data_IF_816259849331
#
_entry.id   IF_816259849331
#
_cell.length_a   1.000
_cell.length_b   1.000
_cell.length_c   1.000
_cell.angle_alpha   90.00
_cell.angle_beta   90.00
_cell.angle_gamma   90.00
#
_symmetry.space_group_name_H-M   'P 1'
#
loop_
_entity.id
_entity.type
_entity.pdbx_description
1 polymer ?
#
# COMPACT_ATOMS: atom_id res chain seq x y z
N UNK A 1 26.79 1.05 -9.79
CA UNK A 1 25.43 0.83 -10.85
C UNK A 1 24.84 1.80 -10.37
N UNK A 2 24.55 3.21 -11.41
CA UNK A 2 22.95 3.36 -10.19
C UNK A 2 21.96 3.16 -11.26
N UNK A 3 20.89 2.18 -10.87
CA UNK A 3 19.73 1.67 -11.60
C UNK A 3 18.63 2.92 -11.98
N UNK A 4 18.63 2.53 -13.14
CA UNK A 4 17.04 3.58 -13.61
C UNK A 4 16.01 3.82 -12.81
N UNK A 5 15.49 4.98 -12.69
CA UNK A 5 14.38 5.03 -12.52
C UNK A 5 13.32 4.55 -12.72
N UNK A 6 12.93 3.63 -13.52
CA UNK A 6 12.17 2.72 -13.93
C UNK A 6 12.26 1.17 -13.44
N UNK A 7 14.00 1.35 -12.94
CA UNK A 7 14.27 -0.19 -12.13
C UNK A 7 13.64 0.25 -10.85
N UNK A 8 13.70 1.14 -10.35
CA UNK A 8 13.34 1.60 -9.06
C UNK A 8 12.02 1.50 -8.73
N UNK A 9 11.62 1.83 -9.65
CA UNK A 9 9.93 1.80 -9.31
C UNK A 9 9.46 0.43 -9.29
N UNK A 10 9.81 -0.48 -10.35
CA UNK A 10 9.60 -2.25 -10.45
C UNK A 10 10.02 -3.01 -9.44
N UNK A 11 11.17 -2.38 -8.75
CA UNK A 11 11.63 -2.92 -7.22
C UNK A 11 10.81 -2.81 -6.07
N UNK A 12 10.51 -1.71 -6.07
CA UNK A 12 9.66 -0.82 -4.84
C UNK A 12 8.17 -1.41 -4.93
N UNK A 13 7.55 -1.35 -6.64
CA UNK A 13 6.43 -2.25 -6.60
C UNK A 13 6.19 -3.90 -6.43
N UNK A 14 7.18 -4.70 -6.30
CA UNK A 14 7.23 -5.81 -5.98
C UNK A 14 7.70 -6.03 -4.69
N UNK A 15 8.67 -4.85 -3.85
CA UNK A 15 8.86 -5.08 -2.57
C UNK A 15 7.49 -4.97 -1.93
N UNK A 16 6.78 -3.89 -2.36
CA UNK A 16 5.43 -3.33 -1.71
C UNK A 16 3.90 -5.04 -2.03
N UNK A 17 3.91 -5.27 -2.91
CA UNK A 17 3.30 -6.18 -3.71
C UNK A 17 3.73 -7.69 -2.54
N UNK A 18 5.02 -8.05 -2.29
CA UNK A 18 5.34 -9.06 -1.45
C UNK A 18 4.89 -8.53 0.20
N UNK A 19 5.16 -7.45 0.52
CA UNK A 19 4.99 -7.31 1.71
C UNK A 19 3.63 -7.64 2.10
N UNK A 20 3.11 -6.47 1.31
CA UNK A 20 1.27 -6.59 1.27
C UNK A 20 0.48 -8.01 1.15
N UNK A 21 1.10 -8.51 0.75
CA UNK A 21 0.41 -10.00 0.50
C UNK A 21 0.73 -10.65 2.09
N UNK A 22 2.08 -10.77 2.51
CA UNK A 22 2.21 -11.13 3.76
C UNK A 22 1.36 -10.61 5.10
N UNK A 23 1.17 -9.07 4.93
CA UNK A 23 0.39 -8.77 5.81
C UNK A 23 -1.17 -8.96 5.62
N UNK A 24 -1.49 -9.30 4.21
CA UNK A 24 -3.05 -10.01 3.97
C UNK A 24 -3.09 -11.17 4.08
N UNK A 25 -2.32 -11.60 4.38
CA UNK A 25 -2.65 -13.24 4.32
C UNK A 25 -2.43 -13.29 6.20
N UNK A 26 -1.59 -12.20 6.73
CA UNK A 26 -1.76 -11.98 8.41
C UNK A 26 -3.16 -11.76 8.84
N UNK A 27 -3.53 -10.87 8.04
CA UNK A 27 -5.36 -9.86 8.72
C UNK A 27 -4.59 -8.73 8.86
N UNK A 28 -3.41 -7.90 8.83
CA UNK A 28 -3.21 -6.62 9.23
C UNK A 28 -3.27 -5.99 7.99
N UNK A 29 -4.19 -5.55 7.52
CA UNK A 29 -4.86 -4.47 6.19
C UNK A 29 -4.48 -3.56 6.39
N UNK A 30 -4.85 -2.83 7.59
CA UNK A 30 -4.40 -1.28 7.88
C UNK A 30 -2.81 -1.36 7.92
N UNK A 31 -2.21 -2.25 8.30
CA UNK A 31 -0.46 -1.49 8.33
C UNK A 31 0.07 -1.67 6.82
N UNK A 32 -0.70 -2.06 5.69
CA UNK A 32 -0.34 -1.55 4.20
C UNK A 32 -0.69 -0.45 4.36
N UNK A 33 -1.38 0.74 4.73
CA UNK A 33 -1.45 1.90 4.35
C UNK A 33 0.24 2.76 4.95
N UNK A 34 0.59 2.11 6.09
CA UNK A 34 1.92 2.41 6.38
C UNK A 34 3.08 2.22 5.29
N UNK A 35 3.10 1.19 4.56
CA UNK A 35 4.16 0.54 3.54
C UNK A 35 4.21 2.12 2.14
N UNK A 36 2.53 2.51 2.00
CA UNK A 36 2.09 3.81 1.50
C UNK A 36 3.07 4.77 1.71
N UNK A 37 3.37 5.17 2.93
CA UNK A 37 4.45 6.61 3.05
C UNK A 37 5.88 6.26 2.63
N UNK A 38 6.47 4.75 3.00
CA UNK A 38 7.61 4.58 3.10
C UNK A 38 8.06 4.90 1.49
N UNK A 39 7.02 3.93 0.90
CA UNK A 39 6.94 3.84 -0.22
C UNK A 39 7.34 4.84 -1.26
N UNK A 40 5.96 5.65 -1.15
CA UNK A 40 6.06 7.13 -1.98
C UNK A 40 7.14 7.59 -1.63
N UNK A 41 7.50 7.73 0.15
CA UNK A 41 8.66 8.97 0.42
C UNK A 41 9.53 8.37 -0.95
N UNK A 42 10.39 6.76 -0.86
CA UNK A 42 11.78 6.71 -1.63
C UNK A 42 11.55 6.98 -2.97
N UNK A 43 10.31 6.90 -3.52
CA UNK A 43 10.06 7.01 -5.05
C UNK A 43 10.27 8.24 -5.03
N UNK A 44 9.75 9.00 -4.79
CA UNK A 44 9.46 10.89 -5.22
C UNK A 44 11.03 11.19 -4.74
N UNK A 45 11.93 10.75 -3.41
CA UNK A 45 12.97 11.48 -3.25
C UNK A 45 13.97 10.78 -4.54
N UNK A 46 13.72 10.02 -5.20
CA UNK A 46 14.54 9.79 -6.33
C UNK A 46 13.96 10.16 -7.84
N UNK A 47 12.53 11.28 -7.89
CA UNK A 47 12.35 11.46 -9.19
C UNK A 47 10.94 10.79 -9.77
N UNK A 48 10.30 9.73 -9.12
CA UNK A 48 9.24 9.15 -9.79
C UNK A 48 8.27 9.12 -9.52
N UNK A 49 7.73 9.84 -10.65
CA UNK A 49 5.96 10.57 -10.62
C UNK A 49 4.86 9.72 -9.95
N UNK A 50 4.82 8.52 -10.32
CA UNK A 50 4.23 7.54 -10.12
C UNK A 50 3.85 6.47 -9.14
N UNK A 51 4.27 7.75 -7.56
CA UNK A 51 4.49 7.05 -6.79
C UNK A 51 2.82 6.47 -5.82
N UNK A 52 2.06 7.04 -6.50
CA UNK A 52 0.56 6.44 -6.06
C UNK A 52 -0.02 5.30 -6.97
N UNK A 53 0.80 4.24 -7.83
CA UNK A 53 0.88 4.07 -8.43
C UNK A 53 0.97 2.70 -7.68
N UNK A 54 2.90 3.07 -7.51
CA UNK A 54 3.45 2.02 -7.01
C UNK A 54 3.05 2.00 -5.68
N UNK A 55 1.86 2.39 -4.92
CA UNK A 55 1.15 2.19 -3.70
C UNK A 55 0.26 1.61 -3.16
N UNK A 56 -1.10 2.58 -3.57
CA UNK A 56 -2.09 1.59 -3.92
C UNK A 56 -2.38 0.37 -4.89
N UNK A 57 -2.08 -0.28 -5.90
CA UNK A 57 -1.96 -0.91 -6.43
C UNK A 57 -1.24 -2.42 -6.35
N UNK A 58 -0.28 -2.35 -5.49
CA UNK A 58 0.44 -3.34 -4.90
C UNK A 58 -0.64 -3.99 -3.94
N UNK A 59 -1.02 -2.99 -2.90
CA UNK A 59 -1.75 -3.50 -2.00
C UNK A 59 -3.30 -4.22 -2.45
N UNK A 60 -4.16 -3.54 -3.60
CA UNK A 60 -5.17 -3.93 -3.78
C UNK A 60 -4.80 -5.36 -4.36
N UNK A 61 -3.77 -5.84 -5.13
CA UNK A 61 -3.73 -6.95 -5.93
C UNK A 61 -3.30 -8.12 -4.61
N UNK A 62 -2.19 -7.08 -3.68
CA UNK A 62 -2.32 -8.72 -2.49
C UNK A 62 -3.40 -8.78 -2.17
N UNK A 63 -4.26 -7.86 -1.34
CA UNK A 63 -5.24 -8.56 -0.74
C UNK A 63 -6.39 -9.24 -1.78
N UNK A 64 -6.21 -9.11 -2.48
CA UNK A 64 -7.02 -10.04 -4.01
C UNK A 64 -6.39 -11.37 -3.66
N UNK A 65 -5.34 -11.83 -4.04
CA UNK A 65 -4.76 -12.57 -3.65
C UNK A 65 -4.61 -13.51 -2.45
N UNK A 66 -4.41 -12.59 -1.75
CA UNK A 66 -4.86 -13.55 -0.34
C UNK A 66 -6.25 -14.02 -0.10
N UNK A 67 -7.16 -13.07 -0.27
CA UNK A 67 -8.51 -13.76 -0.48
C UNK A 67 -8.64 -15.38 -1.45
N UNK A 68 -7.89 -15.16 -2.61
CA UNK A 68 -7.81 -16.08 -4.07
C UNK A 68 -7.42 -16.97 -3.31
N UNK A 69 -6.23 -17.42 -2.56
CA UNK A 69 -5.59 -18.77 -1.37
C UNK A 69 -6.11 -18.66 -0.53
N UNK A 70 -6.53 -17.76 0.43
CA UNK A 70 -7.88 -18.11 1.83
C UNK A 70 -8.38 -17.93 2.07
N UNK A 71 -9.92 -18.19 1.72
CA UNK A 71 -11.13 -17.67 1.34
C UNK A 71 -11.31 -16.88 3.26
N UNK A 72 -10.73 -17.97 4.26
CA UNK A 72 -10.50 -17.32 5.52
C UNK A 72 -9.93 -15.72 5.77
N UNK A 73 -9.65 -15.18 4.59
CA UNK A 73 -8.86 -13.76 4.70
C UNK A 73 -10.03 -12.96 4.58
N UNK A 74 -11.24 -13.28 4.04
CA UNK A 74 -12.64 -12.43 3.98
C UNK A 74 -12.96 -12.47 5.58
N UNK A 75 -12.88 -13.51 6.48
CA UNK A 75 -13.23 -13.23 7.91
C UNK A 75 -12.43 -12.48 8.68
N UNK A 76 -11.20 -12.06 8.28
CA UNK A 76 -10.26 -11.77 8.93
C UNK A 76 -10.36 -10.44 9.09
N UNK A 77 -10.86 -9.93 7.03
CA UNK A 77 -10.98 -8.40 6.95
C UNK A 77 -12.66 -8.06 7.34
N UNK A 78 -14.02 -9.20 7.80
CA UNK A 78 -15.01 -8.80 8.55
C UNK A 78 -14.89 -8.41 9.94
N UNK A 79 -13.60 -8.83 10.67
CA UNK A 79 -13.62 -8.97 12.25
C UNK A 79 -12.38 -7.57 11.97
N UNK A 80 -11.56 -7.25 11.27
CA UNK A 80 -11.04 -5.69 10.96
C UNK A 80 -11.88 -4.73 10.89
N UNK A 81 -13.54 -5.07 9.89
CA UNK A 81 -13.85 -4.02 9.37
C UNK A 81 -14.77 -3.80 10.63
N UNK A 82 -15.33 -4.84 11.40
CA UNK A 82 -16.46 -4.61 12.84
C UNK A 82 -15.51 -3.99 13.60
N UNK A 83 -14.09 -4.20 13.90
CA UNK A 83 -13.26 -3.31 15.15
C UNK A 83 -13.40 -1.60 14.60
N UNK A 84 -13.17 -1.08 13.66
CA UNK A 84 -13.35 -0.10 13.05
C UNK A 84 -14.83 0.65 12.75
N UNK A 85 -15.88 -0.02 13.46
CA UNK A 85 -17.20 0.08 13.53
C UNK A 85 -17.81 -0.15 11.99
N UNK A 86 -17.50 -1.29 11.04
CA UNK A 86 -18.53 -1.30 10.04
C UNK A 86 -19.31 -2.81 10.48
N UNK A 87 -19.51 -3.28 9.19
CA UNK A 87 -21.07 -4.48 9.69
C UNK A 87 -20.43 -5.30 9.26
N UNK A 88 -20.15 -6.58 10.14
CA UNK A 88 -19.50 -7.79 10.33
C UNK A 88 -20.04 -8.91 9.11
N UNK A 89 -19.66 -9.00 8.20
CA UNK A 89 -19.96 -9.19 6.72
C UNK A 89 -19.50 -9.30 5.80
N UNK A 90 -18.93 -9.78 4.43
CA UNK A 90 -18.67 -9.46 3.43
C UNK A 90 -18.47 -8.43 2.79
N UNK A 91 -19.84 -7.45 3.34
CA UNK A 91 -20.04 -6.17 2.75
C UNK A 91 -18.79 -4.97 3.70
N UNK A 92 -19.05 -4.83 4.84
CA UNK A 92 -17.92 -4.52 5.83
C UNK A 92 -16.50 -4.86 5.12
N UNK A 93 -16.19 -6.18 5.13
CA UNK A 93 -14.57 -6.10 4.19
C UNK A 93 -14.36 -5.54 3.06
N UNK A 94 -15.46 -5.62 2.32
CA UNK A 94 -14.99 -5.30 1.20
C UNK A 94 -15.14 -3.44 1.25
N UNK A 95 -15.95 -3.07 2.16
CA UNK A 95 -15.52 -1.25 2.98
C UNK A 95 -14.36 -1.11 3.04
N UNK A 96 -13.87 -2.11 4.47
CA UNK A 96 -12.42 -2.01 4.45
C UNK A 96 -11.67 -2.39 3.34
N UNK A 97 -11.63 -2.76 2.72
CA UNK A 97 -10.58 -2.75 1.49
C UNK A 97 -10.45 -1.73 0.60
N UNK A 98 -11.71 -1.13 0.52
CA UNK A 98 -11.82 0.18 -0.48
C UNK A 98 -11.21 1.33 0.63
N UNK A 99 -11.37 1.34 1.65
CA UNK A 99 -10.46 2.05 2.65
C UNK A 99 -9.41 2.39 2.45
N UNK A 100 -9.03 0.72 3.09
CA UNK A 100 -7.42 0.53 2.89
C UNK A 100 -6.75 1.34 1.97
N UNK A 101 -7.04 1.22 0.57
CA UNK A 101 -6.17 1.33 -0.82
C UNK A 101 -6.43 3.15 -1.24
N UNK A 102 -7.46 3.45 -0.92
CA UNK A 102 -8.09 4.77 -0.66
C UNK A 102 -6.53 5.79 0.67
N UNK A 103 -6.87 5.13 1.51
CA UNK A 103 -5.82 5.57 2.64
C UNK A 103 -4.22 5.28 2.20
N UNK A 104 -3.88 3.72 2.00
CA UNK A 104 -2.76 3.67 1.43
C UNK A 104 -2.76 4.73 0.10
N UNK A 105 -3.36 4.98 -1.01
CA UNK A 105 -2.91 5.65 -2.17
C UNK A 105 -2.75 7.43 -1.45
N UNK A 106 -3.43 7.70 -0.75
CA UNK A 106 -3.17 9.03 -0.15
C UNK A 106 -2.34 9.29 0.61
N UNK A 107 -2.09 8.42 1.49
CA UNK A 107 -0.71 8.44 2.36
C UNK A 107 0.85 8.31 1.51
N UNK A 108 0.07 7.47 0.40
CA UNK A 108 1.67 6.76 -0.43
C UNK A 108 2.20 8.57 -1.33
N UNK A 109 0.35 9.12 -1.69
CA UNK A 109 0.77 10.74 -2.09
C UNK A 109 1.79 11.44 -1.04
N UNK A 110 1.53 11.61 0.19
CA UNK A 110 1.61 12.30 1.11
C UNK A 110 3.06 12.19 1.26
N UNK A 111 3.47 10.88 1.84
CA UNK A 111 4.83 10.22 1.95
C UNK A 111 6.23 10.62 0.44
N UNK A 112 5.10 10.81 -0.54
CA UNK A 112 5.77 10.72 -2.03
C UNK A 112 6.44 12.82 -2.14
N UNK A 113 5.32 13.50 -1.35
CA UNK A 113 5.24 15.08 -1.07
C UNK A 113 6.43 15.50 -0.31
N UNK A 114 6.35 14.55 0.72
CA UNK A 114 7.82 14.69 1.45
C UNK A 114 8.78 14.05 1.21
N UNK A 115 8.84 13.04 0.18
CA UNK A 115 10.21 12.68 -0.31
C UNK A 115 10.74 14.11 -1.67
N UNK A 116 10.18 14.37 -2.30
CA UNK A 116 10.46 15.68 -3.11
C UNK A 116 10.52 16.74 -2.30
N UNK A 117 10.32 16.94 -1.42
CA UNK A 117 10.84 18.01 -0.86
C UNK A 117 11.72 17.99 0.55
N UNK A 118 12.29 16.95 0.53
CA UNK A 118 13.55 16.75 1.09
C UNK A 118 14.85 16.68 0.50
N UNK A 119 14.12 16.34 -0.85
CA UNK A 119 15.10 16.07 -1.87
C UNK A 119 15.51 17.13 -2.38
N UNK A 120 14.51 18.55 -2.40
CA UNK A 120 14.52 19.54 -3.07
C UNK A 120 15.57 20.51 -1.95
N UNK A 121 15.24 20.30 -0.61
CA UNK A 121 16.52 21.10 0.31
C UNK A 121 17.96 20.54 0.42
N UNK A 122 18.25 19.01 0.08
CA UNK A 122 19.70 18.23 0.30
C UNK A 122 20.39 18.67 -1.38
N UNK A 123 19.31 18.60 -2.51
CA UNK A 123 20.48 18.75 -3.43
C UNK A 123 20.55 20.75 -3.45
N UNK A 124 19.89 21.51 -2.69
CA UNK A 124 20.42 23.04 -2.56
C UNK A 124 22.21 22.95 -1.91
#
# INVERSE_FOLDING_TARGET
>A
MRLSERTWFWVLFVINLVISLILSITGYWLLIAVLGIIIGYLLNARRALNAFAATGVPALIAVLIAILMNPYALDNGEITAAIIGLPYNVTGAVILLIVTVLITTAIGGLGGLVGHYVRKLVTK
#
